data_IF_710524248226
#
_entry.id   IF_710524248226
#
_cell.length_a   1.000
_cell.length_b   1.000
_cell.length_c   1.000
_cell.angle_alpha   90.00
_cell.angle_beta   90.00
_cell.angle_gamma   90.00
#
_symmetry.space_group_name_H-M   'P 1'
#
loop_
_entity.id
_entity.type
_entity.pdbx_description
1 polymer ?
#
# COMPACT_ATOMS: atom_id res chain seq x y z
N UNK A 1 56.57 16.54 -14.62
CA UNK A 1 56.03 16.15 -13.45
C UNK A 1 54.69 16.91 -13.38
N UNK A 2 53.77 15.94 -13.67
CA UNK A 2 52.90 15.53 -12.75
C UNK A 2 52.35 16.30 -11.90
N UNK A 3 50.68 16.17 -11.98
CA UNK A 3 49.71 15.38 -12.12
C UNK A 3 48.18 16.08 -11.76
N UNK A 4 47.03 15.82 -12.61
CA UNK A 4 46.04 16.70 -11.87
C UNK A 4 45.14 16.54 -12.25
N UNK A 5 44.25 15.25 -13.47
CA UNK A 5 43.47 14.31 -14.06
C UNK A 5 42.32 14.37 -12.98
N UNK A 6 41.43 15.20 -12.29
CA UNK A 6 40.39 14.94 -11.77
C UNK A 6 39.28 13.89 -12.62
N UNK A 7 39.25 12.97 -12.03
CA UNK A 7 38.37 11.85 -12.69
C UNK A 7 36.72 12.22 -12.05
N UNK A 8 36.08 12.66 -13.71
CA UNK A 8 34.76 12.72 -14.05
C UNK A 8 34.02 11.29 -13.91
N UNK A 9 33.14 10.90 -12.84
CA UNK A 9 32.65 9.37 -12.84
C UNK A 9 31.81 9.60 -14.04
N UNK A 10 31.54 9.03 -15.05
CA UNK A 10 30.12 9.10 -15.64
C UNK A 10 29.24 8.49 -15.21
N UNK A 11 28.66 8.53 -14.53
CA UNK A 11 27.20 7.62 -14.76
C UNK A 11 26.13 7.33 -15.92
N UNK A 12 26.98 6.44 -16.62
CA UNK A 12 26.25 5.93 -17.23
C UNK A 12 25.32 5.49 -17.54
N UNK A 13 24.01 5.81 -18.01
CA UNK A 13 22.88 5.40 -19.38
C UNK A 13 22.87 3.79 -18.93
N UNK A 14 22.47 2.57 -18.01
CA UNK A 14 22.56 1.74 -18.05
C UNK A 14 21.33 0.97 -19.06
N UNK A 15 21.24 1.66 -20.36
CA UNK A 15 20.34 0.58 -21.66
C UNK A 15 20.76 -0.91 -21.14
N UNK A 16 20.07 -1.81 -20.39
CA UNK A 16 19.98 -2.96 -20.61
C UNK A 16 18.90 -3.05 -21.67
N UNK A 17 18.98 -3.22 -23.30
CA UNK A 17 18.65 -3.79 -23.79
C UNK A 17 18.78 -5.24 -23.96
N UNK A 18 17.34 -6.28 -23.72
CA UNK A 18 17.05 -7.36 -23.58
C UNK A 18 16.06 -7.81 -23.63
N UNK A 19 15.46 -7.38 -25.52
CA UNK A 19 15.02 -8.30 -26.43
C UNK A 19 15.40 -9.29 -26.52
N UNK A 20 15.39 -10.70 -25.54
CA UNK A 20 15.90 -11.89 -25.88
C UNK A 20 14.16 -12.64 -25.94
N UNK A 21 13.90 -12.46 -27.47
CA UNK A 21 12.84 -13.48 -27.42
C UNK A 21 13.08 -14.83 -26.64
N UNK A 22 11.63 -15.70 -26.34
CA UNK A 22 12.23 -16.78 -25.04
C UNK A 22 11.32 -17.56 -26.39
N UNK A 23 12.87 -18.50 -27.01
CA UNK A 23 12.13 -19.50 -28.42
C UNK A 23 11.67 -20.49 -27.08
N UNK A 24 10.67 -21.15 -26.87
CA UNK A 24 9.99 -22.21 -26.20
C UNK A 24 10.75 -23.14 -26.99
N UNK A 25 11.82 -24.06 -26.01
CA UNK A 25 12.16 -25.11 -26.18
C UNK A 25 11.67 -26.43 -25.57
N UNK A 26 10.61 -27.11 -26.25
CA UNK A 26 10.22 -28.52 -25.54
C UNK A 26 11.31 -29.24 -25.85
N UNK A 27 11.09 -29.59 -24.46
CA UNK A 27 12.09 -31.19 -24.26
C UNK A 27 12.81 -31.07 -22.94
N UNK A 28 12.83 -32.13 -22.20
CA UNK A 28 13.61 -32.31 -21.19
C UNK A 28 13.28 -32.58 -19.63
N UNK A 29 12.50 -33.88 -19.36
CA UNK A 29 12.56 -33.72 -17.47
C UNK A 29 13.76 -33.53 -16.75
N UNK A 30 13.39 -33.00 -15.56
CA UNK A 30 15.43 -32.90 -14.76
C UNK A 30 14.85 -30.68 -14.12
N UNK A 31 14.13 -30.62 -13.18
CA UNK A 31 13.95 -29.64 -12.83
C UNK A 31 14.76 -29.68 -11.47
N UNK A 32 16.07 -29.09 -11.56
CA UNK A 32 17.05 -28.81 -10.65
C UNK A 32 16.76 -27.81 -9.54
N UNK A 33 17.24 -28.49 -8.17
CA UNK A 33 16.51 -27.64 -6.88
C UNK A 33 17.38 -26.67 -7.46
N UNK A 34 18.06 -25.80 -8.11
CA UNK A 34 18.57 -24.18 -8.11
C UNK A 34 17.74 -23.36 -9.39
N UNK A 35 16.63 -23.97 -9.70
CA UNK A 35 15.62 -23.29 -10.23
C UNK A 35 14.46 -22.17 -9.58
N UNK A 36 14.73 -22.09 -8.51
CA UNK A 36 13.62 -21.52 -7.76
C UNK A 36 13.66 -20.05 -7.95
N UNK A 37 12.74 -19.53 -9.28
CA UNK A 37 12.16 -18.04 -9.86
C UNK A 37 11.84 -17.34 -8.25
N UNK A 38 12.55 -16.55 -7.60
CA UNK A 38 12.18 -15.79 -6.75
C UNK A 38 11.18 -15.30 -6.59
N UNK A 39 10.59 -15.55 -5.14
CA UNK A 39 9.18 -15.30 -5.26
C UNK A 39 9.18 -13.43 -5.45
N UNK A 40 7.74 -13.87 -6.35
CA UNK A 40 7.49 -12.26 -6.35
C UNK A 40 7.04 -11.47 -5.38
N UNK A 41 7.20 -9.92 -5.04
CA UNK A 41 6.90 -9.29 -4.10
C UNK A 41 5.88 -8.45 -4.26
N UNK A 42 5.01 -7.92 -3.40
CA UNK A 42 4.50 -6.42 -3.56
C UNK A 42 5.09 -5.82 -3.14
N UNK A 43 4.42 -4.24 -4.46
CA UNK A 43 5.53 -3.08 -3.86
C UNK A 43 4.15 -1.88 -3.65
N UNK A 44 5.02 -0.39 -3.08
CA UNK A 44 3.70 0.66 -3.07
C UNK A 44 4.73 1.54 -4.19
N UNK A 45 4.54 1.78 -5.26
CA UNK A 45 4.71 2.78 -5.79
C UNK A 45 4.24 4.33 -5.70
N UNK A 46 4.82 5.28 -5.54
CA UNK A 46 4.54 6.52 -5.42
C UNK A 46 4.91 7.52 -6.26
N UNK A 47 3.98 8.64 -6.30
CA UNK A 47 4.59 9.92 -7.19
C UNK A 47 5.48 10.92 -6.07
N UNK A 48 6.16 11.61 -6.52
CA UNK A 48 7.03 12.26 -5.87
C UNK A 48 6.55 14.11 -5.52
N UNK A 49 5.96 14.66 -6.15
CA UNK A 49 5.36 15.92 -6.31
C UNK A 49 4.30 15.71 -6.07
N UNK A 50 3.78 16.20 -5.04
CA UNK A 50 2.10 16.34 -4.17
C UNK A 50 1.54 15.27 -3.92
N UNK A 51 2.42 13.90 -3.65
CA UNK A 51 2.49 12.71 -2.65
C UNK A 51 3.50 12.54 -1.49
N UNK A 52 4.68 13.10 -1.65
CA UNK A 52 6.03 12.61 -0.79
C UNK A 52 6.05 14.32 -0.35
N UNK A 53 6.14 14.91 -1.37
CA UNK A 53 6.89 16.74 -1.36
C UNK A 53 5.76 17.50 -1.67
N UNK A 54 5.69 18.61 -1.05
CA UNK A 54 4.82 19.67 -1.61
C UNK A 54 5.26 20.18 -3.40
N UNK A 55 3.88 20.19 -4.16
CA UNK A 55 4.03 20.35 -5.61
C UNK A 55 4.17 21.65 -6.12
N UNK A 56 5.63 22.41 -6.10
CA UNK A 56 5.46 23.83 -6.27
C UNK A 56 6.35 24.07 -7.68
N UNK A 57 5.60 22.88 -8.76
CA UNK A 57 5.28 23.61 -10.39
C UNK A 57 7.04 23.25 -10.65
N UNK A 58 7.41 22.12 -10.89
CA UNK A 58 8.52 21.57 -10.98
C UNK A 58 9.98 21.57 -10.03
N UNK A 59 9.82 21.23 -8.92
CA UNK A 59 10.86 21.15 -8.19
C UNK A 59 12.41 20.91 -8.25
N UNK A 60 13.23 21.19 -8.77
CA UNK A 60 14.72 21.24 -9.38
C UNK A 60 15.54 21.50 -7.95
N UNK A 61 15.28 22.15 -6.89
CA UNK A 61 16.44 22.65 -5.70
C UNK A 61 16.36 22.02 -4.60
N UNK A 62 17.26 20.93 -4.51
CA UNK A 62 16.74 19.83 -3.35
C UNK A 62 17.23 20.78 -1.99
N UNK A 63 17.18 22.35 -1.65
CA UNK A 63 16.98 22.83 -1.11
C UNK A 63 15.72 23.22 -0.64
N UNK A 64 14.59 23.25 -1.52
CA UNK A 64 13.32 23.78 -1.20
C UNK A 64 12.70 22.52 -1.07
N UNK A 65 12.89 21.36 -1.01
CA UNK A 65 12.40 20.22 -0.64
C UNK A 65 11.37 20.37 0.72
N UNK A 66 10.34 20.33 0.62
CA UNK A 66 9.35 20.03 2.13
C UNK A 66 8.59 19.03 1.77
N UNK A 67 8.66 17.81 3.01
CA UNK A 67 7.92 16.61 3.16
C UNK A 67 6.41 16.90 3.36
N UNK A 68 5.85 16.45 2.99
CA UNK A 68 4.04 16.67 3.20
C UNK A 68 3.75 16.16 4.60
N UNK A 69 3.30 16.38 5.62
CA UNK A 69 2.46 15.87 6.58
C UNK A 69 1.58 14.43 7.04
N UNK A 70 2.50 14.07 7.42
CA UNK A 70 2.13 12.32 7.44
C UNK A 70 2.58 11.16 6.79
N UNK A 71 3.88 11.80 5.76
CA UNK A 71 4.49 11.23 4.60
C UNK A 71 5.51 10.04 5.26
N UNK A 72 6.64 10.91 6.33
CA UNK A 72 7.23 9.81 7.34
C UNK A 72 6.26 8.14 7.72
N UNK A 73 5.11 8.89 8.41
CA UNK A 73 4.62 7.80 9.61
C UNK A 73 3.99 6.80 8.30
N UNK A 74 3.03 7.21 6.98
CA UNK A 74 3.10 6.01 6.01
C UNK A 74 3.80 5.65 5.75
N UNK A 75 5.35 5.82 5.15
CA UNK A 75 6.53 5.28 5.13
C UNK A 75 6.70 3.90 6.31
N UNK A 76 6.79 4.44 7.26
CA UNK A 76 7.06 3.42 8.69
C UNK A 76 5.96 2.51 8.60
N UNK A 77 4.64 2.93 8.10
CA UNK A 77 3.66 1.93 8.14
C UNK A 77 3.85 0.89 7.28
N UNK A 78 3.99 1.53 5.79
CA UNK A 78 4.53 0.53 4.72
C UNK A 78 5.64 -0.79 4.99
N UNK A 79 6.49 0.09 5.62
CA UNK A 79 7.85 -0.88 5.66
C UNK A 79 7.69 -1.69 6.52
N UNK A 80 6.73 -1.64 7.88
CA UNK A 80 6.52 -2.56 9.23
C UNK A 80 5.82 -3.69 8.35
N UNK A 81 4.99 -3.52 6.99
CA UNK A 81 4.24 -4.68 6.40
C UNK A 81 4.72 -5.06 5.16
N UNK A 82 6.74 -4.96 5.71
CA UNK A 82 7.37 -5.48 3.98
C UNK A 82 7.25 -5.14 2.88
N UNK A 83 6.50 -4.55 2.66
CA UNK A 83 6.18 -3.51 1.60
C UNK A 83 7.55 -3.24 0.97
N UNK A 84 8.10 -2.91 -0.47
CA UNK A 84 8.97 -2.50 -0.86
C UNK A 84 7.88 -0.97 -1.04
N UNK A 85 8.74 0.16 -1.31
CA UNK A 85 8.70 1.15 -1.54
C UNK A 85 9.24 1.89 -2.45
N UNK A 86 8.70 2.55 -4.03
CA UNK A 86 9.48 2.94 -5.09
C UNK A 86 9.42 4.12 -5.38
N UNK A 87 9.68 5.06 -6.07
CA UNK A 87 9.06 6.67 -6.66
C UNK A 87 9.58 6.35 -7.78
N UNK A 88 8.15 6.82 -8.73
CA UNK A 88 7.92 6.94 -9.76
C UNK A 88 7.21 7.97 -10.42
N UNK A 89 8.23 8.86 -10.93
CA UNK A 89 8.03 10.56 -10.81
C UNK A 89 7.82 11.07 -12.76
N UNK A 90 7.48 12.42 -13.06
CA UNK A 90 7.62 12.84 -14.43
C UNK A 90 7.87 14.05 -14.08
N UNK A 91 9.36 14.13 -14.27
CA UNK A 91 10.26 15.29 -13.83
C UNK A 91 10.69 16.21 -15.58
N UNK A 92 9.12 16.56 -15.66
CA UNK A 92 9.04 17.52 -16.97
C UNK A 92 9.88 18.53 -17.43
N UNK A 93 10.23 19.15 -15.66
CA UNK A 93 11.36 20.63 -15.28
C UNK A 93 12.84 20.31 -16.63
N UNK A 94 12.83 19.12 -16.50
CA UNK A 94 14.23 18.94 -17.32
C UNK A 94 14.01 19.08 -18.96
N UNK A 95 12.54 18.70 -19.51
CA UNK A 95 12.16 18.59 -20.89
C UNK A 95 12.37 20.29 -21.19
N UNK A 96 11.41 20.92 -19.98
CA UNK A 96 11.26 22.74 -20.41
C UNK A 96 12.83 23.32 -19.82
N UNK A 97 13.95 22.77 -19.98
CA UNK A 97 15.30 23.37 -19.20
C UNK A 97 15.16 24.34 -18.22
N UNK A 98 14.14 23.83 -17.10
CA UNK A 98 14.43 24.94 -15.75
C UNK A 98 15.17 23.97 -15.05
N UNK A 99 16.11 22.98 -15.35
CA UNK A 99 17.64 22.23 -14.41
C UNK A 99 17.31 21.14 -15.35
N UNK A 100 18.69 20.67 -14.70
CA UNK A 100 19.50 19.37 -15.36
C UNK A 100 19.12 18.12 -14.95
N UNK A 101 18.97 17.03 -15.48
CA UNK A 101 18.80 15.61 -14.98
C UNK A 101 19.66 15.50 -13.12
N UNK A 102 21.25 16.23 -13.63
CA UNK A 102 21.77 16.00 -12.09
C UNK A 102 20.81 17.20 -11.11
N UNK A 103 20.43 17.51 -10.94
CA UNK A 103 19.45 18.28 -10.07
C UNK A 103 18.62 17.36 -9.26
N UNK A 104 17.74 16.74 -10.75
CA UNK A 104 16.80 15.87 -10.11
C UNK A 104 17.60 14.63 -9.29
N UNK A 105 19.19 14.25 -10.11
CA UNK A 105 19.40 13.35 -9.10
C UNK A 105 20.00 13.53 -7.62
N UNK A 106 20.35 14.97 -7.78
CA UNK A 106 20.59 15.87 -5.92
C UNK A 106 19.29 15.68 -4.97
N UNK A 107 18.13 15.93 -5.69
CA UNK A 107 16.93 16.15 -5.41
C UNK A 107 16.76 15.32 -4.98
N UNK A 108 16.61 14.02 -5.29
CA UNK A 108 16.43 12.37 -4.65
C UNK A 108 17.12 12.19 -3.59
N UNK A 109 18.52 12.78 -3.61
CA UNK A 109 19.35 12.36 -2.76
C UNK A 109 19.09 12.68 -1.40
N UNK A 110 18.74 14.62 -1.56
CA UNK A 110 18.53 14.60 -0.37
C UNK A 110 16.66 14.35 0.11
N UNK A 111 16.10 14.10 -0.68
CA UNK A 111 14.86 13.73 -0.39
C UNK A 111 14.82 12.52 0.58
N UNK A 112 16.16 11.26 -0.18
CA UNK A 112 15.73 9.85 0.59
C UNK A 112 16.86 10.06 2.04
N UNK A 113 17.79 11.03 2.30
CA UNK A 113 18.33 11.57 3.26
C UNK A 113 17.24 12.04 4.54
N UNK A 114 16.43 13.01 4.11
CA UNK A 114 15.29 13.44 4.84
C UNK A 114 14.25 12.42 5.57
N UNK A 115 14.01 11.46 4.33
CA UNK A 115 13.09 10.20 4.45
C UNK A 115 13.60 9.46 5.77
N UNK A 116 15.05 9.12 5.46
CA UNK A 116 15.76 8.27 6.52
C UNK A 116 15.65 9.02 7.82
N UNK A 117 16.25 10.40 7.88
CA UNK A 117 16.18 11.08 9.04
C UNK A 117 14.72 10.70 10.10
N UNK A 118 13.41 10.68 8.97
CA UNK A 118 12.00 11.25 9.92
C UNK A 118 12.01 9.67 10.06
N UNK A 119 12.07 8.96 9.56
CA UNK A 119 11.60 7.77 9.66
C UNK A 119 12.02 6.48 10.70
N UNK A 120 13.53 6.62 10.52
CA UNK A 120 14.50 5.87 11.29
C UNK A 120 15.35 4.85 10.85
N UNK A 121 15.14 5.10 9.37
CA UNK A 121 15.36 3.92 8.76
C UNK A 121 17.09 4.31 8.06
N UNK A 122 17.80 2.91 7.47
CA UNK A 122 19.20 3.63 7.14
C UNK A 122 18.84 3.59 5.28
N UNK A 123 17.40 3.15 4.93
CA UNK A 123 17.01 3.38 3.51
C UNK A 123 15.46 3.12 3.61
N UNK A 124 14.87 4.14 3.24
CA UNK A 124 13.45 4.58 2.80
C UNK A 124 12.49 3.75 1.74
N UNK A 125 13.34 4.15 0.38
CA UNK A 125 12.82 4.33 -0.93
C UNK A 125 13.90 3.35 -1.57
N UNK A 126 13.44 2.38 -1.94
CA UNK A 126 14.11 1.02 -2.64
C UNK A 126 14.70 1.63 -3.82
N UNK A 127 13.89 2.64 -4.61
CA UNK A 127 14.73 2.83 -6.09
C UNK A 127 14.17 3.83 -6.16
N UNK A 128 14.43 5.03 -6.82
CA UNK A 128 13.78 6.02 -7.81
C UNK A 128 14.22 5.75 -9.31
N UNK A 129 12.50 6.00 -9.75
CA UNK A 129 12.14 6.17 -11.07
C UNK A 129 11.93 7.28 -12.14
N UNK A 130 12.53 8.13 -12.69
CA UNK A 130 12.20 9.06 -13.25
C UNK A 130 12.07 9.55 -15.18
N UNK A 131 11.00 10.08 -15.66
CA UNK A 131 10.32 10.23 -16.85
C UNK A 131 11.24 11.99 -17.27
N UNK A 132 12.35 12.22 -17.65
CA UNK A 132 13.01 13.51 -18.64
C UNK A 132 11.99 14.06 -19.32
N UNK A 133 11.21 13.41 -20.15
CA UNK A 133 11.02 13.76 -21.66
C UNK A 133 9.52 14.17 -21.50
N UNK A 134 8.98 15.12 -22.93
CA UNK A 134 7.96 15.76 -22.51
C UNK A 134 7.81 15.73 -24.30
N UNK A 135 6.61 15.46 -24.80
CA UNK A 135 6.15 15.95 -26.29
C UNK A 135 6.26 17.14 -26.90
N UNK A 136 6.07 17.82 -26.22
CA UNK A 136 6.40 19.44 -26.06
C UNK A 136 7.41 20.00 -25.72
N UNK A 137 8.69 19.34 -25.24
CA UNK A 137 9.78 19.98 -24.69
C UNK A 137 10.43 20.81 -25.57
N UNK A 138 11.10 22.12 -24.57
CA UNK A 138 11.45 23.09 -25.13
C UNK A 138 13.50 22.53 -25.76
N UNK A 139 13.50 21.79 -24.90
CA UNK A 139 14.70 21.42 -24.79
C UNK A 139 14.66 19.79 -26.15
N UNK A 140 15.65 20.30 -27.01
CA UNK A 140 15.33 19.37 -28.26
C UNK A 140 15.49 18.04 -28.04
N UNK A 141 16.62 17.60 -27.27
CA UNK A 141 17.15 15.86 -26.71
C UNK A 141 16.02 15.37 -25.98
N UNK A 142 14.85 15.96 -25.27
CA UNK A 142 13.95 15.61 -23.96
C UNK A 142 12.36 15.76 -25.00
N UNK A 143 12.80 15.70 -26.52
CA UNK A 143 10.84 15.96 -27.22
C UNK A 143 10.69 15.07 -27.99
N UNK A 144 10.06 14.05 -27.00
CA UNK A 144 9.52 13.13 -27.69
C UNK A 144 8.74 12.41 -26.71
N UNK A 145 7.19 11.91 -27.11
CA UNK A 145 6.47 10.97 -26.46
C UNK A 145 7.81 9.55 -25.08
N UNK A 146 7.36 9.34 -24.16
CA UNK A 146 8.33 7.76 -24.31
C UNK A 146 7.39 7.41 -22.78
N UNK A 147 7.24 5.80 -22.87
CA UNK A 147 6.80 4.83 -22.40
C UNK A 147 7.33 5.13 -20.63
N UNK A 148 8.00 5.69 -20.47
CA UNK A 148 8.29 6.21 -19.38
C UNK A 148 7.01 7.59 -18.61
N UNK A 149 6.72 8.08 -19.06
CA UNK A 149 6.43 8.94 -18.33
C UNK A 149 4.88 9.22 -18.63
N UNK A 150 4.42 9.47 -17.39
CA UNK A 150 3.20 8.85 -17.00
C UNK A 150 2.05 9.86 -17.87
N UNK A 151 0.99 9.08 -18.43
CA UNK A 151 0.19 7.91 -17.82
C UNK A 151 0.40 6.63 -18.57
N UNK A 152 1.89 6.65 -19.07
CA UNK A 152 2.44 5.41 -19.76
C UNK A 152 3.14 4.52 -18.34
N UNK A 153 3.03 3.39 -18.51
CA UNK A 153 3.40 2.72 -17.07
C UNK A 153 4.94 1.91 -17.04
N UNK A 154 5.31 2.64 -18.18
CA UNK A 154 6.89 1.83 -18.26
C UNK A 154 7.80 1.80 -17.01
N UNK A 155 8.11 3.10 -16.13
CA UNK A 155 8.69 3.09 -14.92
C UNK A 155 8.12 2.03 -14.08
N UNK A 156 6.77 1.62 -14.10
CA UNK A 156 6.73 0.59 -12.96
C UNK A 156 6.98 -0.76 -13.60
N UNK A 157 6.33 -0.68 -15.25
CA UNK A 157 7.44 -2.19 -15.68
C UNK A 157 9.04 -2.16 -15.35
N UNK A 158 9.77 -1.01 -15.49
CA UNK A 158 10.69 -1.25 -15.42
C UNK A 158 11.43 -1.82 -13.84
N UNK A 159 10.64 -0.93 -13.28
CA UNK A 159 10.88 -1.54 -11.61
C UNK A 159 10.55 -3.17 -11.62
N UNK A 160 9.41 -3.57 -11.60
CA UNK A 160 8.86 -4.69 -11.49
C UNK A 160 9.64 -6.08 -12.16
N UNK A 161 10.83 -5.33 -13.39
CA UNK A 161 11.25 -6.40 -14.17
C UNK A 161 12.96 -6.53 -13.43
N UNK A 162 13.35 -5.22 -12.59
CA UNK A 162 14.55 -5.03 -12.09
C UNK A 162 14.14 -5.72 -10.64
N UNK A 163 13.46 -5.64 -9.73
CA UNK A 163 13.12 -5.94 -8.61
C UNK A 163 12.10 -7.18 -8.37
N UNK A 164 11.78 -8.01 -9.45
CA UNK A 164 10.66 -9.11 -9.26
C UNK A 164 9.51 -8.78 -8.61
N UNK A 165 9.03 -7.65 -8.96
CA UNK A 165 7.65 -7.52 -8.39
C UNK A 165 6.40 -7.84 -8.72
N UNK A 166 5.19 -8.31 -7.79
CA UNK A 166 3.95 -8.63 -8.58
C UNK A 166 3.17 -7.61 -8.58
N UNK A 167 3.01 -6.66 -9.81
CA UNK A 167 2.30 -5.83 -10.31
C UNK A 167 0.82 -5.76 -9.40
N UNK A 168 -0.01 -7.18 -9.71
CA UNK A 168 -1.19 -7.39 -9.48
C UNK A 168 -1.49 -7.12 -8.05
N UNK A 169 -0.43 -7.43 -6.70
CA UNK A 169 -0.59 -6.87 -5.54
C UNK A 169 -0.03 -5.84 -5.07
N UNK A 170 0.34 -5.35 -6.28
CA UNK A 170 1.05 -3.88 -6.06
C UNK A 170 0.04 -2.54 -6.08
N UNK A 171 0.37 -1.17 -5.46
CA UNK A 171 -0.06 -0.41 -5.80
C UNK A 171 0.75 0.70 -5.97
N UNK A 172 -0.35 1.73 -6.79
CA UNK A 172 0.58 3.07 -7.57
C UNK A 172 -0.49 4.19 -6.71
N UNK A 173 0.25 5.10 -6.04
CA UNK A 173 -0.54 6.57 -5.18
C UNK A 173 0.29 7.51 -5.98
N UNK A 174 -0.75 8.63 -6.11
CA UNK A 174 -0.38 9.57 -6.68
C UNK A 174 -1.59 11.17 -6.22
N UNK A 175 -1.00 12.23 -6.99
CA UNK A 175 -2.25 13.14 -6.53
C UNK A 175 -2.98 13.67 -7.85
N UNK A 176 -2.36 12.91 -9.18
CA UNK A 176 -2.58 13.07 -10.38
C UNK A 176 -3.75 11.96 -11.17
N UNK A 177 -4.48 12.30 -12.03
CA UNK A 177 -5.24 11.34 -12.94
C UNK A 177 -4.10 10.16 -13.88
N UNK A 178 -3.13 11.00 -13.96
CA UNK A 178 -1.51 10.30 -14.90
C UNK A 178 -1.72 9.22 -13.93
N UNK A 179 -1.21 9.30 -12.92
CA UNK A 179 -0.21 8.71 -11.68
C UNK A 179 -1.39 7.22 -11.12
N UNK A 180 -2.82 7.54 -11.79
CA UNK A 180 -3.74 6.55 -11.27
C UNK A 180 -4.16 5.61 -13.03
N UNK A 181 -4.03 6.21 -14.14
CA UNK A 181 -3.78 5.40 -15.17
C UNK A 181 -2.61 5.02 -15.72
N UNK A 182 -1.43 5.40 -15.08
CA UNK A 182 -0.60 4.42 -15.39
C UNK A 182 -0.07 3.37 -14.01
N UNK A 183 -0.94 3.49 -12.92
CA UNK A 183 -0.89 2.08 -12.30
C UNK A 183 -2.25 0.86 -12.52
N UNK A 184 -3.13 1.54 -13.29
CA UNK A 184 -4.30 0.96 -13.76
C UNK A 184 -3.53 0.49 -14.92
N UNK A 185 -2.62 0.91 -15.84
CA UNK A 185 -2.39 0.42 -17.27
C UNK A 185 -1.28 -0.74 -17.13
N UNK A 186 -0.41 -1.00 -15.29
CA UNK A 186 0.33 -2.13 -15.21
C UNK A 186 -0.47 -2.81 -13.99
N UNK A 187 -1.58 -2.92 -13.86
CA UNK A 187 -2.38 -3.59 -13.43
C UNK A 187 -2.40 -3.64 -11.75
N UNK A 188 -1.44 -2.21 -11.12
CA UNK A 188 -1.83 -2.28 -10.19
C UNK A 188 -3.04 -1.55 -9.39
N UNK A 189 -3.13 -2.03 -8.63
CA UNK A 189 -4.37 -1.07 -7.63
C UNK A 189 -4.17 0.16 -7.41
N UNK A 190 -4.81 1.62 -7.71
CA UNK A 190 -4.72 2.45 -7.42
C UNK A 190 -4.95 3.63 -6.33
N UNK A 191 -5.01 4.48 -6.14
CA UNK A 191 -5.17 5.48 -5.35
C UNK A 191 -4.95 6.55 -5.74
N UNK A 192 -5.96 7.92 -5.63
CA UNK A 192 -5.34 9.30 -5.99
C UNK A 192 -5.73 9.70 -4.85
N UNK A 193 -4.89 10.59 -4.56
CA UNK A 193 -4.58 11.57 -3.15
C UNK A 193 -4.99 12.57 -3.47
N UNK A 194 -6.39 13.13 -3.31
CA UNK A 194 -6.97 14.05 -3.41
C UNK A 194 -7.62 14.87 -1.96
N UNK A 195 -7.74 16.03 -1.41
CA UNK A 195 -8.59 16.89 -0.83
C UNK A 195 -9.58 17.39 -0.77
N UNK A 196 -10.06 17.71 -2.54
CA UNK A 196 -10.92 18.24 -3.57
C UNK A 196 -12.23 17.18 -3.40
N UNK A 197 -13.35 17.41 -2.65
CA UNK A 197 -14.54 16.30 -3.40
C UNK A 197 -14.53 16.40 -4.69
N UNK A 198 -14.96 17.53 -5.82
CA UNK A 198 -15.09 17.57 -6.50
C UNK A 198 -14.31 16.52 -7.71
N UNK A 199 -12.91 16.87 -7.61
CA UNK A 199 -11.79 16.24 -8.11
C UNK A 199 -11.72 14.22 -7.51
N UNK A 200 -12.05 13.93 -6.19
CA UNK A 200 -12.35 12.72 -5.66
C UNK A 200 -13.20 12.17 -6.26
N UNK A 201 -14.40 12.57 -6.44
CA UNK A 201 -15.91 12.33 -7.29
C UNK A 201 -15.69 11.71 -8.83
N UNK A 202 -14.86 12.48 -9.59
CA UNK A 202 -14.49 12.30 -11.06
C UNK A 202 -13.44 11.22 -10.64
N UNK A 203 -12.66 10.92 -10.20
CA UNK A 203 -11.23 9.70 -9.95
C UNK A 203 -11.50 8.41 -10.86
N UNK A 204 -11.06 7.86 -12.00
CA UNK A 204 -10.87 7.22 -12.16
C UNK A 204 -10.33 5.43 -11.33
N UNK A 205 -9.81 6.21 -10.52
CA UNK A 205 -8.60 5.55 -9.66
C UNK A 205 -9.63 4.52 -8.64
N UNK A 206 -9.49 3.05 -8.04
CA UNK A 206 -9.56 2.27 -7.59
C UNK A 206 -10.33 2.97 -5.62
N UNK A 207 -9.69 3.75 -5.37
CA UNK A 207 -9.68 4.62 -4.49
C UNK A 207 -9.17 5.86 -4.26
N UNK A 208 -9.65 6.60 -3.26
CA UNK A 208 -9.45 8.15 -3.16
C UNK A 208 -9.18 8.19 -1.83
N UNK A 209 -7.69 8.73 -1.55
CA UNK A 209 -7.70 9.40 -0.23
C UNK A 209 -7.06 10.82 0.33
N UNK A 210 -7.35 11.24 1.28
CA UNK A 210 -6.90 12.68 1.51
C UNK A 210 -5.63 12.88 1.40
N UNK A 211 -4.61 11.96 2.17
CA UNK A 211 -3.09 12.27 2.33
C UNK A 211 -2.79 10.70 2.13
N UNK A 212 -1.28 10.56 2.28
CA UNK A 212 -0.43 9.11 1.87
C UNK A 212 -0.49 8.39 3.51
N UNK A 213 -0.99 9.03 4.26
CA UNK A 213 -0.93 8.13 5.69
C UNK A 213 -2.64 7.43 5.60
N UNK A 214 -3.41 8.09 5.28
CA UNK A 214 -5.01 7.15 4.66
C UNK A 214 -4.96 5.93 3.72
N UNK A 215 -3.93 6.15 2.57
CA UNK A 215 -3.80 5.47 1.47
C UNK A 215 -2.96 4.44 2.10
N UNK A 216 -1.90 4.65 3.35
CA UNK A 216 -1.16 3.16 3.91
C UNK A 216 -1.52 2.90 4.91
N UNK A 217 -2.96 3.58 5.57
CA UNK A 217 -3.84 2.65 6.30
C UNK A 217 -4.59 1.86 5.39
N UNK A 218 -5.32 2.39 4.38
CA UNK A 218 -6.01 1.17 3.43
C UNK A 218 -4.95 0.00 2.86
N UNK A 219 -3.82 0.94 1.94
CA UNK A 219 -2.95 -0.64 2.08
C UNK A 219 -2.69 -1.86 2.95
N UNK A 220 -2.55 -1.37 3.89
CA UNK A 220 -2.12 -2.53 5.43
C UNK A 220 -3.32 -3.05 5.82
N UNK A 221 -4.93 -2.53 5.55
CA UNK A 221 -6.05 -2.85 6.42
C UNK A 221 -6.00 -4.30 6.21
N UNK A 222 -5.95 -4.80 4.59
CA UNK A 222 -6.21 -6.35 4.24
C UNK A 222 -4.81 -6.97 5.02
N UNK A 223 -3.62 -6.32 5.31
CA UNK A 223 -2.33 -7.50 5.61
C UNK A 223 -2.41 -7.53 7.19
N UNK A 224 -3.65 -7.21 7.51
CA UNK A 224 -3.88 -7.49 8.74
C UNK A 224 -4.74 -9.03 8.60
N UNK A 225 -3.49 -10.29 8.62
CA UNK A 225 -3.20 -11.26 8.11
C UNK A 225 -4.64 -12.10 8.25
N UNK A 226 -4.77 -12.63 6.90
CA UNK A 226 -6.01 -14.03 7.09
C UNK A 226 -5.66 -15.45 7.92
N UNK A 227 -4.39 -15.37 8.06
CA UNK A 227 -3.99 -16.26 9.33
C UNK A 227 -3.87 -15.56 10.11
N UNK A 228 -4.61 -14.10 10.99
CA UNK A 228 -4.54 -13.58 12.27
C UNK A 228 -5.99 -12.89 11.96
N UNK A 229 -7.02 -13.78 11.37
CA UNK A 229 -8.09 -13.63 11.61
C UNK A 229 -8.82 -14.85 12.20
N UNK A 230 -9.70 -14.59 12.80
CA UNK A 230 -10.35 -15.99 14.24
C UNK A 230 -11.98 -15.42 13.82
N UNK A 231 -12.53 -16.43 13.18
CA UNK A 231 -13.84 -16.06 13.03
C UNK A 231 -14.79 -17.60 13.80
N UNK A 232 -15.56 -17.60 15.24
CA UNK A 232 -15.94 -17.75 15.74
C UNK A 232 -17.60 -18.07 15.95
N UNK A 233 -18.34 -18.88 15.53
CA UNK A 233 -19.73 -18.38 16.02
C UNK A 233 -20.35 -19.32 17.41
N UNK A 234 -21.18 -18.22 18.06
CA UNK A 234 -22.09 -18.44 19.32
C UNK A 234 -23.50 -19.50 18.72
N UNK A 235 -23.96 -20.19 18.74
CA UNK A 235 -25.11 -20.69 19.03
C UNK A 235 -26.05 -20.55 19.47
N UNK A 236 -27.04 -19.79 19.33
CA UNK A 236 -28.41 -20.32 20.39
C UNK A 236 -29.17 -21.52 20.41
N UNK A 237 -29.57 -21.61 21.59
CA UNK A 237 -30.10 -23.12 22.24
C UNK A 237 -31.06 -23.22 21.33
N UNK A 238 -32.13 -21.90 21.20
CA UNK A 238 -33.66 -21.96 20.23
C UNK A 238 -33.46 -20.89 19.06
N UNK A 239 -34.01 -21.06 18.21
CA UNK A 239 -34.56 -19.87 17.04
C UNK A 239 -34.67 -18.76 17.30
N UNK A 240 -35.89 -18.86 18.35
CA UNK A 240 -36.26 -17.68 18.82
C UNK A 240 -35.50 -17.00 19.83
N UNK A 241 -34.26 -17.13 20.37
CA UNK A 241 -33.87 -16.42 21.21
C UNK A 241 -33.13 -15.07 20.39
N UNK A 242 -32.71 -14.80 19.16
CA UNK A 242 -32.14 -13.95 18.57
C UNK A 242 -32.58 -13.21 17.71
N UNK A 243 -34.33 -13.30 17.71
CA UNK A 243 -35.07 -12.02 17.84
C UNK A 243 -35.45 -11.28 18.67
N UNK A 244 -35.08 -11.70 20.05
CA UNK A 244 -35.54 -10.45 20.92
C UNK A 244 -34.18 -9.19 20.20
N UNK A 245 -34.75 -8.15 19.84
CA UNK A 245 -33.93 -6.87 19.72
C UNK A 245 -33.52 -6.51 21.16
N UNK A 246 -33.88 -6.22 22.55
CA UNK A 246 -32.93 -6.32 23.80
C UNK A 246 -31.79 -6.46 23.84
N UNK A 247 -31.85 -7.91 23.92
CA UNK A 247 -30.75 -9.15 23.74
C UNK A 247 -29.65 -9.02 22.02
N UNK A 248 -30.03 -8.58 21.59
CA UNK A 248 -29.48 -8.42 20.09
C UNK A 248 -28.52 -7.16 20.48
N UNK A 249 -28.50 -6.30 20.94
CA UNK A 249 -28.51 -4.38 21.14
C UNK A 249 -27.29 -5.12 22.33
N UNK A 250 -27.70 -6.01 23.58
CA UNK A 250 -26.99 -6.18 24.26
C UNK A 250 -25.78 -6.68 24.26
N UNK A 251 -25.63 -7.98 23.37
CA UNK A 251 -24.78 -8.33 22.57
C UNK A 251 -23.67 -7.64 21.93
N UNK A 252 -24.42 -6.25 20.81
CA UNK A 252 -23.88 -5.89 20.35
C UNK A 252 -22.66 -4.95 21.44
N UNK A 253 -23.08 -4.31 22.30
CA UNK A 253 -23.12 -3.22 23.44
C UNK A 253 -21.27 -4.24 23.90
N UNK A 254 -22.01 -5.61 24.68
CA UNK A 254 -20.41 -6.35 25.66
C UNK A 254 -19.88 -6.63 24.56
N UNK A 255 -19.88 -7.12 23.01
CA UNK A 255 -18.51 -7.44 22.49
C UNK A 255 -18.00 -6.11 22.27
N UNK A 256 -18.22 -5.29 21.36
CA UNK A 256 -17.31 -3.99 21.69
C UNK A 256 -17.19 -3.04 23.18
N UNK A 257 -17.54 -3.82 24.30
CA UNK A 257 -17.16 -3.38 25.35
C UNK A 257 -15.72 -4.40 25.89
N UNK A 258 -15.94 -5.61 25.55
CA UNK A 258 -15.22 -6.71 25.44
C UNK A 258 -13.86 -6.26 24.53
N UNK A 259 -13.90 -5.84 23.73
CA UNK A 259 -13.08 -5.37 22.14
C UNK A 259 -12.01 -4.65 23.17
N UNK A 260 -12.75 -3.70 23.95
CA UNK A 260 -12.31 -2.76 24.03
C UNK A 260 -11.30 -2.68 25.30
N UNK A 261 -12.14 -3.54 26.22
CA UNK A 261 -11.31 -3.83 27.47
C UNK A 261 -10.25 -4.80 27.24
N UNK A 262 -10.07 -5.75 26.40
CA UNK A 262 -8.99 -6.70 26.11
C UNK A 262 -8.22 -6.42 25.27
N UNK A 263 -8.30 -5.08 24.32
CA UNK A 263 -7.55 -4.93 23.38
C UNK A 263 -7.29 -5.78 22.23
N UNK A 264 -8.14 -6.14 21.93
CA UNK A 264 -9.08 -7.66 20.65
C UNK A 264 -9.63 -6.45 19.49
N UNK A 265 -8.87 -6.74 18.91
CA UNK A 265 -10.26 -5.63 17.68
C UNK A 265 -10.49 -6.24 17.11
N UNK A 266 -12.39 -5.87 17.69
CA UNK A 266 -13.57 -6.64 16.73
C UNK A 266 -13.75 -6.45 15.03
N UNK A 267 -13.20 -7.01 14.15
CA UNK A 267 -13.42 -6.54 12.91
C UNK A 267 -14.87 -6.52 12.26
N UNK A 268 -15.59 -7.76 12.69
CA UNK A 268 -17.08 -8.17 12.28
C UNK A 268 -18.09 -8.49 12.96
N UNK A 269 -19.10 -8.42 13.28
CA UNK A 269 -20.67 -9.30 14.51
C UNK A 269 -21.73 -9.59 13.45
N UNK A 270 -21.65 -10.59 13.15
CA UNK A 270 -22.92 -10.85 12.33
C UNK A 270 -24.04 -11.36 12.71
N UNK A 271 -25.10 -11.02 12.80
CA UNK A 271 -26.31 -11.70 13.22
C UNK A 271 -27.06 -12.70 12.48
N UNK A 272 -27.15 -14.11 12.23
CA UNK A 272 -27.96 -14.89 11.85
C UNK A 272 -29.34 -15.25 12.15
N UNK A 273 -30.00 -16.42 11.91
CA UNK A 273 -31.23 -17.18 12.43
C UNK A 273 -31.09 -17.40 14.07
N UNK A 274 -29.57 -18.16 13.99
CA UNK A 274 -29.97 -19.10 15.18
C UNK A 274 -28.55 -18.79 16.14
N UNK A 275 -27.22 -18.17 15.25
CA UNK A 275 -26.24 -17.77 15.77
C UNK A 275 -25.72 -16.55 15.77
N UNK A 276 -24.45 -15.50 16.45
CA UNK A 276 -23.78 -14.88 16.38
C UNK A 276 -22.06 -14.79 15.60
N UNK A 277 -21.84 -14.26 14.83
CA UNK A 277 -20.32 -14.70 13.99
C UNK A 277 -19.77 -13.57 14.45
N UNK A 278 -18.19 -13.96 15.60
CA UNK A 278 -17.40 -12.30 15.65
C UNK A 278 -16.63 -12.94 15.16
N UNK A 279 -15.50 -12.18 14.08
CA UNK A 279 -14.50 -11.77 13.53
C UNK A 279 -13.73 -11.31 14.05
N UNK A 280 -12.49 -11.42 14.63
CA UNK A 280 -11.48 -10.83 15.07
C UNK A 280 -10.02 -11.11 14.69
N UNK A 281 -9.21 -9.48 14.78
CA UNK A 281 -8.00 -10.29 14.90
C UNK A 281 -7.29 -11.00 15.89
N UNK A 282 -6.28 -11.97 15.86
CA UNK A 282 -5.95 -12.03 16.49
C UNK A 282 -5.56 -14.12 16.21
N UNK A 283 -5.98 -14.71 15.39
CA UNK A 283 -6.54 -16.11 14.54
C UNK A 283 -7.53 -16.54 15.90
N UNK A 284 -7.66 -18.11 15.23
CA UNK A 284 -8.52 -18.65 16.07
C UNK A 284 -8.51 -19.13 17.83
N UNK A 285 -7.51 -18.98 18.08
CA UNK A 285 -7.52 -18.99 19.69
C UNK A 285 -7.76 -17.51 20.51
N UNK A 286 -7.76 -16.96 19.79
CA UNK A 286 -8.06 -15.53 20.43
C UNK A 286 -9.70 -15.09 20.02
N UNK A 287 -10.10 -15.25 18.96
CA UNK A 287 -11.44 -15.68 18.58
C UNK A 287 -12.18 -16.39 19.48
N UNK A 288 -12.23 -17.96 20.11
CA UNK A 288 -12.52 -18.72 20.72
C UNK A 288 -12.31 -18.07 21.86
N UNK A 289 -11.25 -17.36 22.13
CA UNK A 289 -11.16 -16.98 23.84
C UNK A 289 -11.71 -15.61 24.28
N UNK A 290 -11.80 -14.70 23.05
CA UNK A 290 -13.17 -13.54 22.87
C UNK A 290 -15.10 -14.09 23.17
N UNK A 291 -14.75 -14.95 22.07
CA UNK A 291 -16.11 -15.66 21.86
C UNK A 291 -16.75 -16.25 23.40
N UNK A 292 -15.90 -17.09 24.05
CA UNK A 292 -15.60 -18.08 25.12
C UNK A 292 -16.31 -16.40 26.49
N UNK A 293 -15.93 -15.51 26.41
CA UNK A 293 -15.91 -14.39 27.32
C UNK A 293 -17.31 -13.90 27.48
N UNK A 294 -17.43 -13.28 25.59
CA UNK A 294 -18.34 -12.94 25.24
C UNK A 294 -19.92 -13.69 25.25
N UNK A 295 -19.32 -15.21 25.78
CA UNK A 295 -20.93 -16.14 25.98
C UNK A 295 -21.20 -15.67 27.81
N UNK A 296 -20.57 -15.53 28.12
CA UNK A 296 -20.50 -15.71 29.72
C UNK A 296 -21.06 -14.29 30.11
N UNK A 297 -20.38 -13.22 29.21
CA UNK A 297 -20.83 -11.98 30.23
C UNK A 297 -22.78 -12.03 29.62
N UNK A 298 -22.80 -12.55 28.11
CA UNK A 298 -24.73 -12.52 27.62
C UNK A 298 -25.38 -13.78 28.35
N UNK A 299 -24.86 -14.57 28.95
CA UNK A 299 -25.64 -15.80 29.63
C UNK A 299 -25.79 -14.87 30.98
N UNK A 300 -24.93 -14.61 31.55
CA UNK A 300 -25.39 -13.65 32.93
C UNK A 300 -26.41 -12.55 32.83
N UNK A 301 -26.28 -11.49 31.46
CA UNK A 301 -27.25 -10.56 31.79
C UNK A 301 -28.53 -11.66 31.27
N UNK A 302 -28.63 -12.85 30.60
CA UNK A 302 -29.47 -13.77 30.25
C UNK A 302 -30.66 -14.11 31.50
N UNK A 303 -29.63 -14.74 32.01
CA UNK A 303 -30.03 -15.15 33.59
C UNK A 303 -30.69 -14.13 34.52
N UNK A 304 -30.36 -13.01 34.45
CA UNK A 304 -31.12 -12.20 35.23
C UNK A 304 -31.90 -11.19 34.60
N UNK A 305 -32.32 -11.57 33.27
CA UNK A 305 -33.37 -10.60 32.32
C UNK A 305 -34.48 -11.39 32.13
N UNK A 306 -34.21 -12.44 31.93
CA UNK A 306 -34.74 -13.39 30.92
C UNK A 306 -35.47 -14.99 31.47
N UNK A 307 -34.62 -15.68 31.55
CA UNK A 307 -35.00 -16.89 32.36
C UNK A 307 -33.39 -17.46 32.70
N UNK A 308 -33.48 -18.70 33.26
CA UNK A 308 -32.39 -19.15 34.50
C UNK A 308 -31.82 -20.46 33.33
N UNK A 309 -32.37 -20.96 32.21
CA UNK A 309 -31.45 -21.44 31.59
C UNK A 309 -30.83 -20.37 30.41
N UNK A 310 -29.72 -20.89 30.06
CA UNK A 310 -28.72 -20.61 29.29
C UNK A 310 -28.78 -20.65 27.56
N UNK A 311 -29.05 -19.14 26.93
CA UNK A 311 -28.99 -18.96 25.75
C UNK A 311 -28.44 -19.12 24.74
N UNK A 312 -27.58 -20.24 25.15
CA UNK A 312 -26.35 -20.57 24.07
C UNK A 312 -26.68 -21.85 24.14
N UNK A 313 -25.96 -22.62 23.01
CA UNK A 313 -25.92 -24.29 22.95
C UNK A 313 -24.09 -24.80 23.20
N UNK A 314 -24.16 -25.60 22.90
CA UNK A 314 -22.52 -26.36 23.58
C UNK A 314 -21.96 -25.47 22.31
N UNK A 315 -20.79 -25.41 21.88
CA UNK A 315 -19.53 -24.92 20.59
C UNK A 315 -19.67 -25.97 19.65
#
# INVERSE_FOLDING_TARGET
>A
MDRGRARHGNLLWRHRSAFTFLQIKTGGCGVSAADRQPALRPAVFLDRDGTLIDNDGDLGDPQQIQILPGVAQALQLLLKHDLLLFVVTNQGGVARGKYGEDAVVQTHARLEQMLCEQVGAPKVISEYYYCPFHPQATVENYRREHEWRKPAPGMLFAAALAHALDLEKSWMVGDQERDVVAGAAAQCRTILLSSDREQAAASVGDFVEKDLIHAARRITAPIIDAAAIGSVALHARRSDILSDAVFKETIKSMAHALAQRTGIQLLQLDFHASSVTATVAGGEVIALGFATELRRDTDRWWRSHRAPESPWGSF
#
